data_IF_704804593570
#
_entry.id   IF_704804593570
#
_cell.length_a   1.000
_cell.length_b   1.000
_cell.length_c   1.000
_cell.angle_alpha   90.00
_cell.angle_beta   90.00
_cell.angle_gamma   90.00
#
_symmetry.space_group_name_H-M   'P 1'
#
loop_
_entity.id
_entity.type
_entity.pdbx_description
1 polymer ?
#
# COMPACT_ATOMS: atom_id res chain seq x y z
N UNK A 1 -5.49 35.70 17.08
CA UNK A 1 -6.76 34.22 16.26
C UNK A 1 -7.43 35.11 15.21
N UNK A 2 -7.32 34.92 13.87
CA UNK A 2 -8.25 35.52 12.84
C UNK A 2 -9.80 34.42 13.05
N UNK A 3 -10.80 35.16 12.05
CA UNK A 3 -12.08 35.07 12.21
C UNK A 3 -12.45 33.15 11.61
N UNK A 4 -11.42 33.10 10.66
CA UNK A 4 -11.52 31.48 10.64
C UNK A 4 -10.91 30.60 11.33
N UNK A 5 -9.78 30.64 12.24
CA UNK A 5 -9.64 29.99 13.23
C UNK A 5 -10.79 30.07 14.42
N UNK A 6 -11.13 31.16 14.75
CA UNK A 6 -12.98 30.56 15.20
C UNK A 6 -13.40 30.17 14.37
N UNK A 7 -13.95 29.92 13.11
CA UNK A 7 -15.32 28.84 12.95
C UNK A 7 -14.40 27.91 12.73
N UNK A 8 -13.03 27.10 12.71
CA UNK A 8 -13.05 26.01 13.13
C UNK A 8 -12.70 25.68 14.30
N UNK A 9 -13.16 26.15 15.27
CA UNK A 9 -13.41 26.09 16.78
C UNK A 9 -11.75 26.09 17.78
N UNK A 10 -10.76 27.00 17.04
CA UNK A 10 -9.18 26.67 17.24
C UNK A 10 -9.67 27.48 18.73
N UNK A 11 -10.77 28.58 19.04
CA UNK A 11 -10.64 29.08 20.63
C UNK A 11 -11.18 28.35 21.51
N UNK A 12 -11.94 26.79 21.48
CA UNK A 12 -12.19 25.77 22.28
C UNK A 12 -11.44 24.87 23.00
N UNK A 13 -11.55 24.67 24.12
CA UNK A 13 -10.81 23.57 24.80
C UNK A 13 -11.26 22.44 24.24
N UNK A 14 -10.21 21.28 23.84
CA UNK A 14 -11.04 20.16 23.67
C UNK A 14 -10.30 19.43 24.64
N UNK A 15 -11.36 18.75 24.92
CA UNK A 15 -11.56 17.56 25.95
C UNK A 15 -11.01 16.18 25.78
N UNK A 16 -10.95 15.24 26.34
CA UNK A 16 -11.23 13.82 25.70
C UNK A 16 -12.13 13.25 25.44
N UNK A 17 -13.57 13.93 26.52
CA UNK A 17 -14.83 14.11 25.72
C UNK A 17 -15.48 14.55 24.66
N UNK A 18 -14.71 15.92 23.94
CA UNK A 18 -15.56 16.32 23.14
C UNK A 18 -15.06 15.16 21.43
N UNK A 19 -13.80 14.74 21.98
CA UNK A 19 -13.57 13.67 20.91
C UNK A 19 -14.07 12.76 20.55
N UNK A 20 -14.17 11.60 21.70
CA UNK A 20 -14.82 10.58 21.84
C UNK A 20 -16.60 10.66 21.01
N UNK A 21 -16.80 11.67 21.77
CA UNK A 21 -18.12 11.94 20.76
C UNK A 21 -18.66 12.55 19.60
N UNK A 22 -17.50 12.99 19.42
CA UNK A 22 -17.52 13.60 17.72
C UNK A 22 -17.13 12.83 16.83
N UNK A 23 -16.59 12.10 16.94
CA UNK A 23 -16.27 10.48 16.62
C UNK A 23 -17.40 9.47 15.94
N UNK A 24 -18.25 8.97 16.99
CA UNK A 24 -19.43 8.29 17.47
C UNK A 24 -20.90 9.00 16.61
N UNK A 25 -20.52 10.03 16.36
CA UNK A 25 -21.62 11.14 15.39
C UNK A 25 -21.33 11.23 13.78
N UNK A 26 -20.00 10.98 13.36
CA UNK A 26 -19.84 11.11 11.89
C UNK A 26 -20.28 9.61 11.49
N UNK A 27 -19.77 8.60 12.32
CA UNK A 27 -20.53 7.08 11.38
C UNK A 27 -21.82 7.06 11.53
N UNK A 28 -22.40 7.57 11.66
CA UNK A 28 -24.45 7.32 11.91
C UNK A 28 -24.94 7.22 10.71
N UNK A 29 -24.45 7.91 9.24
CA UNK A 29 -24.62 8.25 7.96
C UNK A 29 -24.41 7.00 6.94
N UNK A 30 -23.96 6.15 7.59
CA UNK A 30 -23.70 4.74 6.28
C UNK A 30 -24.17 3.32 7.36
N UNK A 31 -24.85 2.57 6.80
CA UNK A 31 -25.24 1.13 7.39
C UNK A 31 -26.79 0.80 8.32
N UNK A 32 -27.69 0.87 7.45
CA UNK A 32 -28.81 0.05 7.61
C UNK A 32 -28.62 -1.63 7.51
N UNK A 33 -29.25 -2.51 8.52
CA UNK A 33 -29.48 -3.83 8.29
C UNK A 33 -28.71 -4.56 9.13
N UNK A 34 -29.13 -5.29 9.54
CA UNK A 34 -29.22 -7.04 9.83
C UNK A 34 -28.11 -7.64 11.17
N UNK A 35 -28.98 -8.04 12.33
CA UNK A 35 -29.18 -8.81 13.41
C UNK A 35 -28.45 -9.92 13.36
N UNK A 36 -27.47 -11.21 14.61
CA UNK A 36 -27.71 -11.08 15.71
C UNK A 36 -26.59 -11.85 16.58
N UNK A 37 -26.86 -11.68 17.53
CA UNK A 37 -26.18 -12.26 18.74
C UNK A 37 -24.54 -13.36 19.04
N UNK A 38 -23.83 -12.61 20.04
CA UNK A 38 -23.76 -13.54 21.35
C UNK A 38 -22.45 -13.08 21.79
N UNK A 39 -22.28 -12.70 22.56
CA UNK A 39 -21.44 -12.96 23.95
C UNK A 39 -19.73 -13.36 23.94
N UNK A 40 -18.98 -12.19 24.24
CA UNK A 40 -17.82 -12.12 25.99
C UNK A 40 -17.24 -11.39 25.67
N UNK A 41 -17.14 -10.19 26.77
CA UNK A 41 -16.01 -9.05 26.84
C UNK A 41 -15.11 -9.54 28.07
N UNK A 42 -14.04 -9.82 27.61
CA UNK A 42 -12.75 -9.35 28.63
C UNK A 42 -12.99 -7.90 29.41
N UNK A 43 -12.60 -7.87 30.20
CA UNK A 43 -12.75 -6.15 30.95
C UNK A 43 -10.89 -6.01 30.99
N UNK A 44 -10.75 -4.73 29.69
CA UNK A 44 -9.42 -4.31 29.91
C UNK A 44 -9.27 -3.31 31.02
N UNK A 45 -8.70 -4.29 31.92
CA UNK A 45 -7.80 -2.89 33.50
C UNK A 45 -6.19 -2.20 32.38
N UNK A 46 -6.91 -1.25 33.27
CA UNK A 46 -5.51 0.16 32.42
C UNK A 46 -4.18 -0.70 33.01
N UNK A 47 -3.12 -1.00 32.26
CA UNK A 47 -1.96 -1.31 32.58
C UNK A 47 -1.44 -0.51 32.37
N UNK A 48 -0.40 -0.04 33.48
CA UNK A 48 0.80 0.94 33.39
C UNK A 48 2.34 0.48 32.25
N UNK A 49 2.95 0.57 31.44
CA UNK A 49 3.81 0.19 30.53
C UNK A 49 4.51 -0.23 31.45
N UNK A 50 4.73 -1.17 32.36
CA UNK A 50 5.96 -2.16 32.68
C UNK A 50 7.09 -2.60 31.74
N UNK A 51 7.78 -1.93 31.51
CA UNK A 51 9.04 -2.22 29.97
C UNK A 51 10.06 -3.02 30.37
N UNK A 52 8.43 -4.64 30.75
CA UNK A 52 9.35 -6.20 30.56
C UNK A 52 9.10 -6.06 28.59
N UNK A 53 10.52 -6.94 28.81
CA UNK A 53 10.54 -7.42 27.21
C UNK A 53 9.91 -8.36 26.47
N UNK A 54 8.45 -8.88 27.05
CA UNK A 54 7.28 -9.39 27.15
C UNK A 54 6.44 -7.88 26.56
N UNK A 55 6.93 -7.02 26.43
CA UNK A 55 5.64 -5.68 26.20
C UNK A 55 6.10 -4.98 24.89
N UNK A 56 7.48 -5.83 24.10
CA UNK A 56 8.06 -4.66 22.98
C UNK A 56 7.72 -5.14 21.65
N UNK A 57 6.39 -4.57 21.13
CA UNK A 57 5.87 -5.07 19.98
C UNK A 57 6.59 -5.20 18.89
N UNK A 58 7.58 -4.44 18.06
CA UNK A 58 8.56 -5.07 17.01
C UNK A 58 9.12 -6.47 17.53
N UNK A 59 9.17 -7.10 18.36
CA UNK A 59 9.45 -8.41 18.66
C UNK A 59 8.49 -9.34 18.50
N UNK A 60 7.12 -8.84 18.57
CA UNK A 60 6.22 -10.17 18.37
C UNK A 60 6.25 -10.46 16.70
N UNK A 61 5.88 -11.73 16.79
CA UNK A 61 5.74 -12.70 15.44
C UNK A 61 4.39 -13.05 15.11
N UNK A 62 4.28 -13.06 13.75
CA UNK A 62 2.95 -13.56 12.70
C UNK A 62 2.45 -12.54 12.25
N UNK A 63 1.10 -12.17 11.91
CA UNK A 63 0.38 -11.21 10.59
C UNK A 63 0.26 -10.32 11.61
N UNK A 64 0.97 -9.59 11.81
CA UNK A 64 1.17 -8.45 12.64
C UNK A 64 -0.03 -6.66 12.26
N UNK A 65 0.14 -7.13 11.00
CA UNK A 65 -0.45 -5.39 10.35
C UNK A 65 -1.62 -4.86 11.40
N UNK A 66 -2.67 -5.45 11.02
CA UNK A 66 -3.96 -5.36 11.59
C UNK A 66 -4.09 -6.68 12.20
N UNK A 67 -3.79 -6.56 13.77
CA UNK A 67 -3.94 -7.70 14.42
C UNK A 67 -5.18 -7.53 15.89
N UNK A 68 -5.62 -9.12 15.62
CA UNK A 68 -6.71 -9.29 16.47
C UNK A 68 -6.50 -8.39 17.70
N UNK A 69 -7.79 -7.73 18.02
CA UNK A 69 -7.94 -6.41 19.05
C UNK A 69 -8.14 -4.94 18.36
N UNK A 70 -7.50 -4.31 17.37
CA UNK A 70 -6.88 -3.41 16.55
C UNK A 70 -8.28 -2.88 15.61
N UNK A 71 -8.99 -3.87 15.56
CA UNK A 71 -10.46 -4.30 14.21
C UNK A 71 -11.12 -4.20 15.21
N UNK A 72 -11.72 -4.42 16.53
CA UNK A 72 -12.73 -5.16 17.43
C UNK A 72 -13.92 -4.16 17.58
N UNK A 73 -13.00 -2.95 17.94
CA UNK A 73 -14.31 -1.61 18.16
C UNK A 73 -14.94 -1.29 16.94
N UNK A 74 -14.28 -0.87 16.28
CA UNK A 74 -14.86 -0.44 14.67
C UNK A 74 -15.67 -1.93 13.89
N UNK A 75 -15.22 -3.07 14.27
CA UNK A 75 -16.57 -4.18 13.64
C UNK A 75 -17.56 -4.02 14.70
N UNK A 76 -17.33 -3.77 16.11
CA UNK A 76 -18.81 -3.93 17.04
C UNK A 76 -19.60 -2.64 16.87
N UNK A 77 -18.98 -1.20 16.13
CA UNK A 77 -20.10 -0.08 15.73
C UNK A 77 -20.32 -0.51 14.01
N UNK A 78 -19.62 -0.94 13.63
CA UNK A 78 -20.12 -0.90 12.21
C UNK A 78 -21.06 -2.83 11.67
N UNK A 79 -20.52 -3.22 12.50
CA UNK A 79 -21.05 -4.98 11.75
C UNK A 79 -22.03 -4.84 12.85
N UNK A 80 -21.63 -5.04 14.29
CA UNK A 80 -23.01 -5.11 15.38
C UNK A 80 -23.84 -3.92 16.02
N UNK A 81 -23.72 -3.16 15.44
CA UNK A 81 -24.64 -1.87 15.99
C UNK A 81 -24.02 -1.51 16.95
N UNK A 82 -23.08 -1.65 17.92
CA UNK A 82 -22.75 -1.43 19.10
C UNK A 82 -22.68 -0.06 19.09
N UNK A 83 -23.18 0.58 20.23
CA UNK A 83 -23.43 2.40 20.21
C UNK A 83 -23.08 2.48 21.85
N UNK A 84 -23.30 1.38 22.64
CA UNK A 84 -22.73 1.92 24.19
C UNK A 84 -21.68 0.95 24.46
N UNK A 85 -20.65 2.08 25.04
CA UNK A 85 -19.22 1.92 25.17
C UNK A 85 -19.12 2.16 27.05
N UNK A 86 -20.03 1.25 27.76
CA UNK A 86 -20.50 1.91 29.37
C UNK A 86 -20.20 3.02 29.74
N UNK A 87 -20.76 3.58 30.93
CA UNK A 87 -20.23 4.41 31.91
C UNK A 87 -19.87 5.43 31.79
N UNK A 88 -20.21 6.88 31.48
CA UNK A 88 -18.71 7.46 31.16
C UNK A 88 -17.74 7.75 32.51
N UNK A 89 -16.72 7.30 32.91
CA UNK A 89 -16.02 7.65 33.53
C UNK A 89 -15.58 8.86 33.71
N UNK A 90 -15.27 9.37 35.03
CA UNK A 90 -15.04 10.90 35.15
C UNK A 90 -13.89 11.76 34.13
N UNK A 91 -13.51 12.88 33.91
CA UNK A 91 -12.92 12.81 32.54
C UNK A 91 -11.73 13.35 33.38
N UNK A 92 -10.75 12.87 32.39
CA UNK A 92 -9.31 13.26 32.62
C UNK A 92 -8.88 14.41 32.87
N UNK A 93 -8.09 14.58 34.12
CA UNK A 93 -8.48 16.02 34.47
C UNK A 93 -6.89 16.60 33.95
N UNK A 94 -5.95 16.08 32.83
CA UNK A 94 -5.69 16.95 31.70
C UNK A 94 -6.10 17.58 30.85
N UNK A 95 -5.69 18.73 30.35
CA UNK A 95 -6.40 19.89 29.10
C UNK A 95 -5.56 19.57 28.49
N UNK A 96 -5.80 19.37 26.96
CA UNK A 96 -4.99 18.88 25.72
C UNK A 96 -5.25 19.66 24.38
N UNK A 97 -3.92 19.99 24.44
CA UNK A 97 -4.19 21.49 23.47
C UNK A 97 -4.38 20.72 21.64
N UNK A 98 -4.14 19.28 21.52
CA UNK A 98 -4.38 18.63 20.17
C UNK A 98 -4.59 17.49 20.77
N UNK A 99 -5.64 16.92 20.08
CA UNK A 99 -5.84 15.48 19.88
C UNK A 99 -5.90 15.07 18.73
N UNK A 100 -4.62 14.05 18.10
CA UNK A 100 -4.38 13.18 17.08
C UNK A 100 -4.89 11.67 17.37
N UNK A 101 -5.61 11.17 16.26
CA UNK A 101 -6.40 9.83 16.28
C UNK A 101 -5.82 9.41 14.70
N UNK A 102 -4.91 8.01 15.42
CA UNK A 102 -3.77 7.88 14.45
C UNK A 102 -2.03 8.36 15.17
N UNK A 103 -1.65 7.01 15.23
CA UNK A 103 -0.09 7.60 15.75
C UNK A 103 0.96 6.81 14.44
N UNK A 104 0.07 6.74 13.25
CA UNK A 104 1.09 6.77 11.87
C UNK A 104 1.82 7.97 11.64
N UNK A 105 2.26 8.19 10.25
CA UNK A 105 3.15 8.66 9.88
C UNK A 105 2.43 10.25 9.74
N UNK A 106 0.97 10.81 9.33
CA UNK A 106 0.39 11.99 9.45
C UNK A 106 0.09 11.98 10.48
N UNK A 107 -0.04 11.42 11.37
CA UNK A 107 -0.39 11.90 13.25
C UNK A 107 0.64 12.60 13.82
N UNK A 108 1.88 11.51 13.93
CA UNK A 108 3.39 12.06 13.79
C UNK A 108 3.98 13.41 13.56
N UNK A 109 3.40 13.55 12.22
CA UNK A 109 3.84 14.98 11.44
C UNK A 109 2.84 15.93 12.15
N UNK A 110 1.54 15.81 11.80
CA UNK A 110 0.76 16.19 12.75
C UNK A 110 1.28 17.27 14.03
N UNK A 111 1.66 16.37 14.81
CA UNK A 111 2.30 16.34 16.43
C UNK A 111 3.48 16.82 16.64
N UNK A 112 4.06 16.93 15.26
CA UNK A 112 5.22 17.49 15.01
C UNK A 112 5.19 18.91 15.15
N UNK A 113 4.58 18.76 14.00
CA UNK A 113 4.80 20.54 13.29
C UNK A 113 3.49 21.24 14.20
N UNK A 114 3.17 20.55 15.16
CA UNK A 114 1.93 21.59 16.30
C UNK A 114 3.10 22.34 17.22
N UNK A 115 3.37 21.10 18.04
CA UNK A 115 4.64 21.27 18.81
C UNK A 115 5.73 22.15 18.49
N UNK A 116 6.30 22.48 17.37
CA UNK A 116 6.75 23.35 16.69
C UNK A 116 6.56 24.61 16.81
N UNK A 117 5.46 24.81 16.63
CA UNK A 117 4.55 25.90 16.71
C UNK A 117 4.26 26.46 17.98
N UNK A 118 3.86 25.59 19.09
CA UNK A 118 3.42 25.51 20.28
C UNK A 118 4.36 24.72 21.12
N UNK A 119 5.46 24.79 21.56
CA UNK A 119 6.59 24.33 22.96
C UNK A 119 6.04 23.44 23.45
N UNK A 120 4.88 23.81 24.36
CA UNK A 120 4.54 23.73 25.37
C UNK A 120 3.05 23.14 25.01
N UNK A 121 2.66 22.81 24.07
CA UNK A 121 1.50 22.04 23.88
C UNK A 121 1.33 20.46 24.23
N UNK A 122 0.59 20.35 25.24
CA UNK A 122 0.33 18.89 25.47
C UNK A 122 -0.90 18.44 24.07
N UNK A 123 -0.10 17.18 23.94
CA UNK A 123 -0.54 16.51 22.82
C UNK A 123 -0.73 15.22 23.02
N UNK A 124 -2.29 14.89 22.60
CA UNK A 124 -2.52 13.28 23.46
C UNK A 124 -2.81 12.53 21.86
N UNK A 125 -1.66 11.49 21.52
CA UNK A 125 -2.01 10.82 20.70
C UNK A 125 -2.82 9.42 20.47
N UNK A 126 -3.69 9.32 20.62
CA UNK A 126 -4.22 7.70 20.13
C UNK A 126 -3.97 6.67 18.65
N UNK A 127 -3.79 5.74 19.35
CA UNK A 127 -3.61 4.25 18.40
C UNK A 127 -4.43 3.28 19.03
N UNK A 128 -5.22 2.55 18.18
CA UNK A 128 -5.59 1.10 18.27
C UNK A 128 -4.84 0.05 18.37
N UNK A 129 -3.30 0.22 17.45
CA UNK A 129 -2.15 -0.68 17.53
C UNK A 129 -1.59 -0.52 18.81
N UNK A 130 -0.70 -1.79 18.99
CA UNK A 130 -0.10 -1.97 20.19
C UNK A 130 1.90 -0.98 20.33
N UNK A 131 1.67 -0.38 18.65
CA UNK A 131 3.03 0.57 18.30
C UNK A 131 2.62 1.52 18.07
N UNK A 132 3.08 2.49 17.96
CA UNK A 132 3.59 3.75 16.96
C UNK A 132 3.50 3.31 15.33
N UNK A 133 3.58 4.30 14.25
CA UNK A 133 4.16 4.08 12.87
C UNK A 133 3.18 3.97 12.42
N UNK A 134 2.05 3.26 12.47
CA UNK A 134 1.28 2.35 11.32
C UNK A 134 1.29 1.69 10.82
N UNK A 135 1.00 1.99 8.98
CA UNK A 135 1.85 0.90 8.56
C UNK A 135 3.59 0.64 7.79
N UNK A 136 4.22 1.74 8.52
CA UNK A 136 5.40 1.94 8.52
C UNK A 136 6.42 1.28 9.60
N UNK A 137 5.68 0.87 10.82
CA UNK A 137 6.09 0.41 12.11
C UNK A 137 7.37 -0.65 11.91
N UNK A 138 8.27 -0.92 12.87
CA UNK A 138 9.41 -1.52 12.64
C UNK A 138 8.73 -3.39 13.16
N UNK A 139 9.43 -4.40 12.59
CA UNK A 139 9.81 -5.51 13.10
C UNK A 139 11.19 -5.75 13.64
N UNK A 140 11.11 -6.85 14.42
CA UNK A 140 12.79 -7.11 14.50
C UNK A 140 12.59 -9.21 14.90
N UNK A 141 13.87 -9.30 13.91
CA UNK A 141 13.78 -10.60 14.20
C UNK A 141 15.31 -11.11 14.71
N UNK A 142 14.90 -12.17 16.02
CA UNK A 142 16.54 -12.48 16.39
C UNK A 142 17.24 -13.88 15.59
N UNK A 143 18.46 -13.53 14.92
CA UNK A 143 18.89 -14.88 14.40
C UNK A 143 20.02 -14.79 14.89
N UNK A 144 21.05 -16.10 15.11
CA UNK A 144 21.81 -16.56 15.32
C UNK A 144 23.22 -15.59 14.94
N UNK A 145 22.72 -14.47 13.57
CA UNK A 145 23.97 -13.21 13.31
C UNK A 145 23.62 -12.57 14.08
N UNK A 146 22.64 -12.14 14.82
CA UNK A 146 22.23 -11.19 15.11
C UNK A 146 20.52 -10.49 15.24
N UNK A 147 20.63 -9.00 15.07
CA UNK A 147 19.07 -8.50 14.80
C UNK A 147 18.69 -8.21 13.71
N UNK A 148 17.81 -8.84 12.83
CA UNK A 148 17.74 -8.23 11.88
C UNK A 148 16.83 -7.51 11.44
N UNK A 149 15.90 -6.09 11.22
CA UNK A 149 15.60 -5.40 11.62
C UNK A 149 15.06 -5.20 10.25
N UNK A 150 13.06 -5.19 9.77
CA UNK A 150 12.62 -4.68 8.48
C UNK A 150 11.30 -4.01 9.00
N UNK A 151 10.56 -3.57 7.72
CA UNK A 151 9.44 -2.73 7.69
C UNK A 151 7.94 -3.73 7.98
N UNK A 152 7.32 -2.99 8.38
CA UNK A 152 5.88 -3.58 8.76
C UNK A 152 4.94 -3.77 7.28
N UNK A 153 5.16 -2.42 6.40
CA UNK A 153 4.57 -2.45 5.19
C UNK A 153 4.83 -1.50 4.53
N UNK A 154 5.25 -0.21 4.93
CA UNK A 154 5.64 0.92 4.17
C UNK A 154 7.29 1.14 4.01
N UNK A 155 8.24 0.82 3.09
CA UNK A 155 9.00 0.10 2.60
C UNK A 155 9.97 0.99 2.08
N UNK A 156 9.66 2.31 1.43
CA UNK A 156 10.71 3.15 0.70
C UNK A 156 9.83 4.52 1.09
N UNK A 157 10.91 5.51 0.43
CA UNK A 157 10.38 6.72 -0.21
C UNK A 157 10.63 7.05 -1.08
N UNK A 158 9.15 6.65 -2.23
CA UNK A 158 8.99 6.73 -3.40
C UNK A 158 9.48 8.33 -3.69
N UNK A 159 10.24 8.79 -4.66
CA UNK A 159 10.94 9.39 -5.69
C UNK A 159 10.65 11.03 -4.45
N UNK A 160 11.53 10.79 -3.26
CA UNK A 160 12.32 11.80 -2.65
C UNK A 160 12.31 13.21 -3.39
N UNK A 161 12.82 13.84 -4.27
CA UNK A 161 13.44 14.68 -4.66
C UNK A 161 11.73 15.52 -5.66
N UNK A 162 11.06 14.47 -5.77
CA UNK A 162 9.69 15.05 -6.08
C UNK A 162 8.41 15.65 -5.22
N UNK A 163 9.28 15.68 -3.79
CA UNK A 163 8.59 15.82 -2.67
C UNK A 163 8.15 17.62 -1.88
N UNK A 164 7.51 18.39 -1.69
CA UNK A 164 7.21 19.36 -1.43
C UNK A 164 8.07 20.04 -0.53
N UNK A 165 8.30 21.41 -0.22
CA UNK A 165 9.19 21.80 0.62
C UNK A 165 8.48 21.74 2.02
N UNK A 166 7.35 21.27 2.69
CA UNK A 166 6.88 20.74 3.48
C UNK A 166 8.23 19.82 3.94
N UNK A 167 7.47 18.47 3.12
CA UNK A 167 8.02 17.29 3.60
C UNK A 167 9.30 16.85 3.51
N UNK A 168 10.30 17.78 2.64
CA UNK A 168 11.54 17.79 2.76
C UNK A 168 12.03 19.10 4.28
N UNK A 169 11.16 19.74 4.46
CA UNK A 169 11.52 20.39 5.89
C UNK A 169 11.41 19.58 7.19
N UNK A 170 10.04 18.44 7.12
CA UNK A 170 10.05 17.58 8.31
C UNK A 170 11.41 16.32 7.81
N UNK A 171 11.30 15.78 7.07
CA UNK A 171 13.15 15.42 6.71
C UNK A 171 14.34 15.62 7.04
N UNK A 172 13.93 17.09 7.18
CA UNK A 172 15.38 17.95 7.87
C UNK A 172 15.38 18.22 9.37
N UNK A 173 14.25 18.30 9.59
CA UNK A 173 14.06 18.40 10.89
C UNK A 173 14.04 17.03 11.96
N UNK A 174 14.43 16.13 11.24
CA UNK A 174 14.17 14.36 11.72
C UNK A 174 15.49 14.12 11.62
N UNK A 175 16.35 15.29 11.03
CA UNK A 175 18.21 14.87 10.38
C UNK A 175 18.47 13.85 9.60
N UNK A 176 16.45 13.62 8.58
CA UNK A 176 16.69 12.24 7.31
C UNK A 176 17.82 13.12 6.24
N UNK A 177 18.84 12.31 5.86
CA UNK A 177 19.74 12.32 4.87
C UNK A 177 19.34 11.50 3.78
N UNK A 178 18.46 11.71 2.83
CA UNK A 178 18.23 10.96 1.51
C UNK A 178 19.36 10.45 0.73
N UNK A 179 20.34 11.48 0.51
CA UNK A 179 21.63 10.98 0.07
C UNK A 179 22.41 9.72 0.43
N UNK A 180 21.79 9.02 2.06
CA UNK A 180 22.64 8.36 2.63
C UNK A 180 21.97 6.97 2.06
N UNK A 181 20.84 7.50 2.02
CA UNK A 181 19.54 5.48 1.80
C UNK A 181 20.51 5.72 1.02
N UNK A 182 20.39 6.23 -0.69
CA UNK A 182 21.05 5.46 -1.51
C UNK A 182 22.63 4.63 -1.45
N UNK A 183 23.48 4.62 -0.60
CA UNK A 183 24.48 3.82 -0.42
C UNK A 183 23.86 2.46 0.39
N UNK A 184 22.65 2.95 0.94
CA UNK A 184 22.05 2.01 2.43
C UNK A 184 21.43 0.54 1.73
N UNK A 185 21.16 0.52 0.14
CA UNK A 185 20.77 -0.63 -0.76
C UNK A 185 21.76 -1.03 -1.36
N UNK A 186 21.51 -2.23 -1.25
CA UNK A 186 22.60 -2.89 -2.63
C UNK A 186 22.01 -3.09 -3.80
N UNK A 187 22.15 -2.25 -4.30
CA UNK A 187 21.47 -2.10 -5.76
C UNK A 187 21.70 -3.32 -6.94
N UNK A 188 23.36 -3.82 -6.69
CA UNK A 188 23.86 -4.73 -7.56
C UNK A 188 23.11 -6.15 -6.75
N UNK A 189 22.68 -6.32 -5.55
CA UNK A 189 22.55 -7.44 -5.10
C UNK A 189 21.84 -8.60 -5.96
N UNK A 190 20.44 -8.01 -6.55
CA UNK A 190 19.70 -8.79 -7.61
C UNK A 190 20.91 -9.71 -9.13
N UNK A 191 21.60 -8.75 -9.51
CA UNK A 191 22.28 -8.94 -10.55
C UNK A 191 23.38 -9.61 -10.24
N UNK A 192 24.19 -9.39 -9.17
CA UNK A 192 24.97 -10.22 -8.56
C UNK A 192 25.29 -11.71 -8.20
N UNK A 193 23.54 -11.77 -8.05
CA UNK A 193 23.26 -13.37 -7.62
C UNK A 193 22.43 -13.76 -9.21
N UNK A 194 21.81 -13.30 -9.86
CA UNK A 194 21.69 -13.80 -11.11
C UNK A 194 19.91 -13.95 -10.68
N UNK A 195 19.48 -13.01 -10.16
CA UNK A 195 18.18 -12.87 -9.49
C UNK A 195 17.17 -12.22 -10.70
N UNK A 196 16.73 -12.85 -11.26
CA UNK A 196 15.73 -12.39 -12.76
C UNK A 196 13.91 -12.55 -12.11
N UNK A 197 13.22 -12.20 -12.80
CA UNK A 197 11.87 -12.02 -13.02
C UNK A 197 11.63 -13.76 -13.35
N UNK A 198 10.49 -14.00 -13.02
CA UNK A 198 9.95 -15.01 -13.73
C UNK A 198 8.22 -15.17 -13.43
N UNK A 199 7.25 -15.69 -14.55
CA UNK A 199 5.76 -16.41 -14.01
C UNK A 199 6.07 -17.75 -13.61
N UNK A 200 5.04 -17.92 -12.57
CA UNK A 200 4.82 -19.56 -11.90
C UNK A 200 3.35 -20.31 -12.55
N UNK A 201 3.61 -20.96 -13.10
CA UNK A 201 2.39 -21.88 -13.61
C UNK A 201 2.42 -22.88 -12.44
N UNK A 202 1.32 -23.39 -11.87
CA UNK A 202 1.49 -24.40 -10.89
C UNK A 202 0.36 -25.28 -11.75
N UNK A 203 0.75 -26.61 -11.44
CA UNK A 203 0.10 -28.03 -11.46
C UNK A 203 -1.49 -27.72 -11.74
N UNK A 204 -1.97 -27.36 -10.58
CA UNK A 204 -3.19 -27.21 -10.38
C UNK A 204 -4.22 -26.46 -11.26
N UNK A 205 -3.45 -25.34 -12.19
CA UNK A 205 -4.72 -24.67 -12.79
C UNK A 205 -3.91 -24.89 -14.59
N UNK A 206 -2.85 -24.98 -14.44
CA UNK A 206 -1.96 -25.04 -15.83
C UNK A 206 -1.19 -26.93 -16.28
N UNK A 207 -1.82 -28.08 -14.99
CA UNK A 207 -1.45 -29.31 -15.63
C UNK A 207 0.53 -29.50 -14.90
N UNK A 208 1.04 -28.50 -14.91
CA UNK A 208 2.68 -28.77 -14.84
C UNK A 208 3.15 -27.63 -13.95
N UNK A 209 3.99 -27.84 -12.80
CA UNK A 209 4.87 -26.50 -11.85
C UNK A 209 6.33 -26.44 -12.27
N UNK A 210 5.61 -24.87 -12.92
CA UNK A 210 6.63 -24.49 -14.05
C UNK A 210 6.95 -22.81 -13.74
N UNK A 211 8.61 -23.06 -13.84
CA UNK A 211 8.78 -21.08 -13.89
C UNK A 211 8.92 -20.81 -14.96
N UNK A 212 8.58 -19.77 -15.46
CA UNK A 212 8.83 -19.36 -17.16
C UNK A 212 9.82 -18.03 -17.09
N UNK A 213 11.20 -17.63 -17.00
CA UNK A 213 12.26 -16.73 -16.71
C UNK A 213 12.14 -15.54 -17.30
N UNK A 214 11.18 -15.13 -17.27
CA UNK A 214 10.73 -13.65 -17.72
C UNK A 214 9.68 -13.01 -17.26
N UNK A 215 9.95 -11.30 -17.91
CA UNK A 215 9.13 -10.72 -16.71
C UNK A 215 8.34 -10.05 -17.51
N UNK A 216 6.55 -10.29 -17.44
CA UNK A 216 5.35 -9.96 -17.90
C UNK A 216 4.63 -8.52 -17.98
N UNK A 217 5.21 -8.11 -16.07
CA UNK A 217 4.62 -6.99 -15.66
C UNK A 217 5.99 -6.40 -15.24
N UNK A 218 5.54 -5.28 -14.01
CA UNK A 218 5.97 -4.28 -13.47
C UNK A 218 7.13 -4.48 -12.23
N UNK A 219 7.47 -6.54 -12.15
CA UNK A 219 8.48 -6.51 -11.01
C UNK A 219 9.81 -5.81 -11.33
N UNK A 220 10.33 -5.69 -12.22
CA UNK A 220 11.56 -5.25 -12.45
C UNK A 220 11.53 -3.74 -12.23
N UNK A 221 10.36 -3.23 -12.28
CA UNK A 221 10.21 -1.81 -11.89
C UNK A 221 10.44 -1.56 -10.08
N UNK A 222 9.94 -2.49 -9.64
CA UNK A 222 9.80 -2.38 -8.09
C UNK A 222 11.45 -2.87 -7.57
N UNK A 223 12.01 -3.64 -8.22
CA UNK A 223 13.11 -3.87 -7.84
C UNK A 223 14.53 -4.31 -8.66
N UNK A 224 15.68 -4.03 -8.14
CA UNK A 224 16.77 -4.13 -9.04
C UNK A 224 17.39 -5.23 -9.99
N UNK A 225 16.16 -6.28 -10.44
CA UNK A 225 16.57 -7.61 -10.74
C UNK A 225 17.73 -7.63 -12.26
N UNK A 226 17.74 -8.63 -12.38
CA UNK A 226 18.40 -9.00 -13.76
C UNK A 226 17.89 -9.35 -14.56
N UNK A 227 17.88 -8.73 -16.17
CA UNK A 227 17.11 -8.88 -17.23
C UNK A 227 17.03 -9.99 -16.89
N UNK A 228 15.26 -10.23 -17.94
CA UNK A 228 14.82 -11.64 -17.83
C UNK A 228 15.70 -12.61 -18.72
N UNK A 229 16.10 -13.59 -18.61
CA UNK A 229 16.98 -14.70 -19.02
C UNK A 229 16.49 -14.86 -20.57
N UNK A 230 14.93 -15.24 -20.80
CA UNK A 230 14.88 -15.82 -22.13
C UNK A 230 14.03 -14.36 -22.94
N UNK A 231 14.36 -14.14 -24.68
CA UNK A 231 13.51 -13.71 -25.15
C UNK A 231 11.27 -13.61 -24.89
N UNK A 232 11.33 -12.70 -25.61
CA UNK A 232 9.25 -12.75 -24.87
C UNK A 232 9.30 -13.95 -26.30
N UNK A 233 9.77 -14.83 -27.49
CA UNK A 233 9.37 -15.56 -27.99
C UNK A 233 9.90 -16.47 -27.21
N UNK A 234 10.72 -17.60 -26.34
CA UNK A 234 11.48 -18.49 -26.00
C UNK A 234 10.52 -18.66 -25.01
N UNK A 235 10.12 -17.37 -24.23
CA UNK A 235 9.04 -17.30 -23.13
C UNK A 235 8.07 -17.89 -23.33
N UNK A 236 6.95 -17.50 -24.71
CA UNK A 236 5.80 -17.80 -24.77
C UNK A 236 5.91 -19.56 -25.04
N UNK A 237 7.21 -19.52 -26.17
CA UNK A 237 7.15 -21.39 -26.50
C UNK A 237 7.42 -22.38 -24.80
N UNK A 238 8.17 -21.89 -24.23
CA UNK A 238 7.97 -22.18 -22.77
C UNK A 238 6.48 -22.52 -21.69
N UNK A 239 5.25 -21.59 -21.89
CA UNK A 239 4.19 -21.35 -21.56
C UNK A 239 3.68 -22.49 -21.51
N UNK A 240 3.50 -23.05 -20.74
CA UNK A 240 1.76 -24.39 -20.94
C UNK A 240 0.76 -24.21 -21.21
N UNK A 241 0.60 -23.18 -22.28
CA UNK A 241 -0.72 -23.05 -23.17
C UNK A 241 -0.78 -23.50 -24.52
N UNK A 242 -1.70 -23.74 -24.99
CA UNK A 242 -2.25 -24.23 -26.84
C UNK A 242 -1.55 -23.59 -27.53
N UNK A 243 -1.23 -23.81 -28.79
CA UNK A 243 -0.39 -23.16 -29.86
C UNK A 243 -0.88 -22.45 -30.60
N UNK A 244 -2.51 -22.05 -30.36
CA UNK A 244 -3.48 -20.90 -30.54
C UNK A 244 -3.10 -19.67 -29.41
N UNK A 245 -3.13 -19.81 -28.09
CA UNK A 245 -2.87 -19.20 -27.29
C UNK A 245 -1.12 -18.55 -27.34
N UNK A 246 -0.11 -19.32 -27.54
CA UNK A 246 0.93 -18.77 -28.05
C UNK A 246 1.30 -17.79 -29.00
N UNK A 247 0.55 -18.19 -30.01
CA UNK A 247 0.04 -17.51 -31.24
C UNK A 247 -0.70 -15.84 -31.11
N UNK A 248 -1.53 -15.70 -30.15
CA UNK A 248 -1.54 -14.48 -30.15
C UNK A 248 -0.76 -14.05 -29.15
N UNK A 249 -0.54 -14.77 -28.26
CA UNK A 249 0.20 -13.89 -26.82
C UNK A 249 1.85 -13.78 -27.35
N UNK A 250 2.01 -14.38 -28.50
CA UNK A 250 3.39 -13.78 -29.02
C UNK A 250 3.15 -12.17 -29.88
N UNK A 251 2.29 -12.55 -30.75
CA UNK A 251 1.72 -11.39 -31.20
C UNK A 251 1.42 -9.74 -30.80
N UNK A 252 0.57 -10.13 -29.34
CA UNK A 252 0.44 -9.32 -28.19
C UNK A 252 1.44 -8.55 -27.78
N UNK A 253 2.76 -9.32 -27.38
CA UNK A 253 4.08 -9.07 -26.85
C UNK A 253 5.04 -8.12 -27.76
N UNK A 254 4.38 -8.55 -29.30
CA UNK A 254 5.77 -7.53 -30.29
C UNK A 254 4.60 -6.64 -31.06
N UNK A 255 3.66 -5.76 -30.11
CA UNK A 255 2.55 -4.75 -31.18
C UNK A 255 3.74 -3.85 -30.85
N UNK A 256 3.68 -2.83 -31.86
CA UNK A 256 4.50 -1.78 -31.50
C UNK A 256 3.85 -0.47 -32.60
N UNK A 257 3.09 -0.37 -32.86
CA UNK A 257 1.76 0.68 -33.37
C UNK A 257 0.52 0.93 -32.80
N UNK A 258 0.25 2.40 -32.84
CA UNK A 258 -0.86 2.43 -32.29
C UNK A 258 -2.21 1.83 -33.19
N UNK A 259 -3.26 1.11 -32.38
CA UNK A 259 -4.39 0.09 -32.60
C UNK A 259 -5.83 0.65 -32.50
N UNK A 260 -5.47 1.94 -31.66
CA UNK A 260 -6.55 2.74 -31.41
C UNK A 260 -6.57 4.06 -31.76
N UNK A 261 -6.03 4.42 -33.42
CA UNK A 261 -5.75 6.03 -33.94
C UNK A 261 -6.89 6.50 -33.58
N UNK A 262 -8.02 6.17 -33.78
CA UNK A 262 -9.30 7.08 -33.69
C UNK A 262 -10.01 7.74 -32.50
N UNK A 263 -9.23 7.28 -31.17
CA UNK A 263 -9.26 8.61 -30.29
C UNK A 263 -8.28 8.82 -30.23
N UNK A 264 -8.51 10.21 -30.24
CA UNK A 264 -7.69 11.32 -29.69
C UNK A 264 -6.38 10.81 -28.53
N UNK A 265 -5.23 11.83 -28.94
CA UNK A 265 -4.44 11.19 -27.85
C UNK A 265 -4.33 12.10 -26.36
N UNK A 266 -5.31 13.15 -26.25
CA UNK A 266 -5.87 13.67 -25.28
C UNK A 266 -7.00 13.08 -24.61
N UNK A 267 -7.49 12.14 -25.46
CA UNK A 267 -9.02 11.04 -24.56
C UNK A 267 -8.38 9.75 -24.51
N UNK A 268 -6.89 9.36 -25.12
CA UNK A 268 -6.84 8.19 -24.70
C UNK A 268 -6.98 7.41 -23.28
N UNK A 269 -5.89 8.29 -22.13
CA UNK A 269 -6.28 8.10 -21.12
C UNK A 269 -7.61 8.08 -20.37
N UNK A 270 -7.67 8.56 -20.52
CA UNK A 270 -9.18 8.65 -19.79
C UNK A 270 -10.18 7.71 -20.75
N UNK A 271 -10.24 7.25 -22.16
CA UNK A 271 -10.69 5.94 -22.22
C UNK A 271 -10.67 4.79 -21.88
N UNK A 272 -9.01 4.70 -21.62
CA UNK A 272 -8.06 3.04 -21.30
C UNK A 272 -8.88 3.31 -19.50
N UNK A 273 -9.18 4.36 -18.76
CA UNK A 273 -10.01 3.98 -17.76
C UNK A 273 -11.06 3.98 -18.07
N UNK A 274 -11.97 4.09 -18.86
CA UNK A 274 -13.12 3.50 -18.82
C UNK A 274 -13.92 2.18 -19.66
N UNK A 275 -12.58 1.44 -19.78
CA UNK A 275 -12.70 0.15 -20.04
C UNK A 275 -11.62 -0.92 -19.29
N UNK A 276 -12.09 -1.99 -19.14
CA UNK A 276 -11.22 -2.66 -18.22
C UNK A 276 -10.42 -3.83 -19.45
N UNK A 277 -9.04 -3.82 -18.68
CA UNK A 277 -7.67 -4.29 -19.66
C UNK A 277 -8.39 -5.48 -20.74
N UNK A 278 -9.17 -6.64 -20.17
CA UNK A 278 -9.38 -7.76 -20.44
C UNK A 278 -9.89 -7.61 -22.04
N UNK A 279 -11.42 -5.87 -21.95
CA UNK A 279 -11.77 -5.41 -22.89
C UNK A 279 -11.07 -4.84 -24.06
N UNK A 280 -9.80 -4.17 -23.36
CA UNK A 280 -9.19 -3.92 -24.58
C UNK A 280 -8.44 -4.62 -25.24
N UNK A 281 -7.61 -5.76 -24.63
CA UNK A 281 -7.06 -6.75 -25.75
C UNK A 281 -7.94 -7.36 -26.47
N UNK A 282 -9.50 -7.90 -26.14
CA UNK A 282 -10.48 -8.45 -26.74
C UNK A 282 -10.64 -7.79 -28.02
N UNK A 283 -11.27 -6.41 -27.87
CA UNK A 283 -11.78 -5.59 -28.94
C UNK A 283 -10.53 -4.84 -29.45
N UNK A 284 -9.23 -4.37 -29.03
CA UNK A 284 -8.61 -3.65 -29.94
C UNK A 284 -7.48 -4.17 -30.52
N UNK A 285 -6.62 -5.09 -29.61
CA UNK A 285 -5.50 -6.08 -29.94
C UNK A 285 -6.49 -7.82 -30.55
N UNK A 286 -7.75 -7.55 -30.96
CA UNK A 286 -8.17 -9.09 -31.39
C UNK A 286 -7.46 -10.21 -30.74
N UNK A 287 -7.61 -10.05 -29.22
CA UNK A 287 -6.95 -11.79 -28.18
C UNK A 287 -8.29 -12.02 -28.24
N UNK A 288 -8.64 -13.60 -28.38
CA UNK A 288 -9.62 -14.35 -28.12
C UNK A 288 -9.24 -15.45 -27.53
N UNK A 289 -8.24 -15.79 -27.75
CA UNK A 289 -7.67 -17.43 -26.91
C UNK A 289 -7.72 -17.19 -25.43
N UNK A 290 -8.53 -17.87 -24.58
CA UNK A 290 -9.02 -18.00 -23.15
C UNK A 290 -7.41 -17.71 -22.15
N UNK A 291 -6.68 -18.94 -22.36
CA UNK A 291 -5.36 -18.94 -21.77
C UNK A 291 -4.88 -17.67 -22.10
N UNK A 292 -4.87 -16.69 -22.76
CA UNK A 292 -4.03 -15.76 -23.03
C UNK A 292 -4.55 -14.78 -21.57
N UNK A 293 -6.23 -14.60 -21.72
CA UNK A 293 -6.34 -13.90 -20.63
C UNK A 293 -6.21 -14.31 -18.97
N UNK A 294 -6.27 -16.05 -19.70
CA UNK A 294 -5.77 -16.48 -18.32
C UNK A 294 -4.50 -16.64 -17.45
N UNK A 295 -3.19 -16.12 -18.09
CA UNK A 295 -2.07 -15.82 -18.25
C UNK A 295 -1.78 -14.61 -17.54
N UNK A 296 -2.67 -13.38 -17.77
CA UNK A 296 -2.48 -12.24 -17.53
C UNK A 296 -3.67 -12.05 -16.39
N UNK A 297 -4.61 -12.49 -16.32
CA UNK A 297 -5.56 -12.41 -14.94
C UNK A 297 -4.89 -11.88 -13.79
N UNK A 298 -3.85 -12.76 -13.35
CA UNK A 298 -3.59 -12.16 -11.72
C UNK A 298 -2.81 -10.72 -11.53
N UNK A 299 -1.80 -10.77 -12.88
CA UNK A 299 -0.51 -10.03 -12.69
C UNK A 299 -0.96 -8.54 -12.74
N UNK A 300 -2.41 -8.18 -12.46
CA UNK A 300 -2.41 -6.76 -11.63
C UNK A 300 -2.56 -6.45 -10.16
N UNK A 301 -1.51 -7.11 -9.72
CA UNK A 301 -1.67 -7.70 -8.33
C UNK A 301 -1.57 -6.64 -7.45
N UNK A 302 -1.53 -5.07 -7.70
CA UNK A 302 -1.83 -4.16 -6.41
C UNK A 302 -3.41 -4.29 -6.54
N UNK A 303 -4.09 -4.17 -7.43
CA UNK A 303 -5.64 -4.03 -7.42
C UNK A 303 -6.62 -5.02 -7.05
N UNK A 304 -6.44 -6.43 -5.96
CA UNK A 304 -6.91 -7.08 -5.55
C UNK A 304 -8.27 -7.75 -6.56
N UNK A 305 -7.93 -7.51 -8.06
CA UNK A 305 -9.02 -7.73 -8.85
C UNK A 305 -8.07 -8.27 -9.93
N UNK A 306 -9.02 -9.24 -10.50
CA UNK A 306 -8.51 -9.10 -12.02
C UNK A 306 -8.72 -8.75 -13.55
N UNK A 307 -8.02 -8.66 -14.59
CA UNK A 307 -8.06 -8.13 -15.57
C UNK A 307 -9.56 -7.50 -16.28
N UNK A 308 -10.55 -8.54 -16.12
CA UNK A 308 -11.64 -7.85 -16.12
C UNK A 308 -12.32 -7.24 -15.41
N UNK A 309 -12.15 -6.44 -14.34
CA UNK A 309 -12.28 -5.45 -13.37
C UNK A 309 -11.10 -4.42 -13.67
N UNK A 310 -9.86 -4.71 -13.53
CA UNK A 310 -8.86 -3.63 -13.43
C UNK A 310 -8.91 -3.33 -15.26
N UNK A 311 -8.49 -1.56 -14.83
CA UNK A 311 -8.89 -0.97 -16.17
C UNK A 311 -7.77 -1.11 -17.07
N UNK A 312 -7.83 -0.65 -18.52
CA UNK A 312 -6.84 -1.49 -19.54
C UNK A 312 -5.69 0.41 -18.94
N UNK A 313 -6.70 1.23 -18.45
CA UNK A 313 -4.94 2.09 -17.63
C UNK A 313 -4.01 1.81 -17.27
N UNK A 314 -4.71 1.16 -16.15
CA UNK A 314 -3.91 0.92 -14.78
C UNK A 314 -3.06 -0.30 -14.78
N UNK A 315 -3.79 -1.42 -16.02
CA UNK A 315 -2.74 -2.47 -16.55
C UNK A 315 -1.34 -2.00 -17.66
N UNK A 316 -1.53 -1.28 -18.29
CA UNK A 316 -0.64 -0.86 -18.99
C UNK A 316 0.01 0.51 -18.22
N UNK A 317 -0.27 0.88 -17.63
CA UNK A 317 0.62 2.05 -16.52
C UNK A 317 1.31 1.56 -15.34
N UNK A 318 0.43 0.62 -14.85
CA UNK A 318 1.20 0.58 -13.60
C UNK A 318 1.75 -0.97 -13.59
N UNK A 319 0.78 -1.93 -13.78
CA UNK A 319 0.95 -3.08 -13.77
C UNK A 319 2.20 -3.63 -15.17
N UNK A 320 2.00 -2.45 -15.88
CA UNK A 320 3.47 -2.98 -17.11
C UNK A 320 2.89 -4.02 -18.00
N UNK A 321 1.65 -4.26 -17.80
CA UNK A 321 1.16 -5.46 -18.63
C UNK A 321 1.08 -5.20 -20.28
N UNK A 322 1.25 -6.27 -21.08
CA UNK A 322 1.39 -5.77 -22.81
C UNK A 322 0.49 -5.05 -23.31
N UNK A 323 1.20 -4.15 -24.14
CA UNK A 323 -0.02 -3.66 -25.56
C UNK A 323 0.44 -1.88 -25.22
N UNK A 324 1.10 -1.41 -24.37
CA UNK A 324 0.98 -0.01 -23.91
C UNK A 324 1.36 0.78 -25.13
N UNK A 325 2.27 0.18 -25.91
CA UNK A 325 2.25 0.91 -27.60
C UNK A 325 0.75 0.94 -28.45
N UNK A 326 -0.05 -0.39 -28.26
CA UNK A 326 -1.00 -0.52 -28.89
C UNK A 326 -1.85 0.02 -28.36
N UNK A 327 -2.09 0.93 -27.25
CA UNK A 327 -2.53 1.98 -26.54
C UNK A 327 -2.74 3.09 -26.99
N UNK A 328 -1.62 3.52 -27.84
CA UNK A 328 -0.98 4.34 -28.05
C UNK A 328 -0.57 5.71 -26.76
N UNK A 329 -0.12 4.98 -26.02
CA UNK A 329 0.51 5.70 -24.73
C UNK A 329 1.58 5.61 -25.23
N UNK A 330 2.65 7.30 -24.37
CA UNK A 330 3.41 8.17 -24.44
C UNK A 330 4.04 6.80 -24.07
N UNK A 331 5.98 6.63 -24.11
CA UNK A 331 6.93 5.49 -23.34
C UNK A 331 6.90 6.39 -22.20
N UNK A 332 6.88 5.42 -21.50
CA UNK A 332 7.04 5.56 -19.75
C UNK A 332 8.18 6.59 -19.51
N UNK A 333 7.63 7.06 -18.30
CA UNK A 333 9.16 8.16 -18.15
C UNK A 333 10.29 7.34 -17.34
N UNK A 334 11.30 7.65 -17.01
CA UNK A 334 12.40 7.08 -16.01
C UNK A 334 11.42 7.25 -14.48
N UNK A 335 11.07 6.80 -13.99
CA UNK A 335 11.00 7.25 -12.06
C UNK A 335 11.99 7.04 -11.72
N UNK A 336 12.69 7.96 -10.77
CA UNK A 336 13.46 7.34 -9.35
C UNK A 336 13.47 6.50 -8.91
N UNK A 337 14.87 6.02 -8.93
CA UNK A 337 15.23 4.47 -8.28
C UNK A 337 14.87 3.67 -7.36
N UNK A 338 13.45 2.52 -7.16
CA UNK A 338 13.13 2.86 -6.27
C UNK A 338 13.95 1.94 -4.82
N UNK A 339 14.67 3.23 -4.01
CA UNK A 339 15.58 2.62 -3.14
C UNK A 339 15.74 3.29 -1.78
N UNK A 340 15.12 4.28 -1.75
CA UNK A 340 15.30 5.01 -0.59
C UNK A 340 14.67 4.25 0.87
N UNK A 341 15.11 3.26 1.16
CA UNK A 341 14.66 2.36 2.44
C UNK A 341 15.37 2.56 3.76
N UNK A 342 14.60 3.07 4.42
CA UNK A 342 14.91 3.05 6.18
C UNK A 342 14.85 1.39 6.38
N UNK A 343 15.83 0.79 7.33
CA UNK A 343 16.37 -0.59 7.87
C UNK A 343 15.09 -0.91 8.59
N UNK A 344 14.30 0.22 9.37
CA UNK A 344 13.04 -0.16 10.40
C UNK A 344 12.09 0.26 9.37
N UNK A 345 11.65 0.61 8.26
CA UNK A 345 10.08 1.26 7.69
C UNK A 345 10.62 2.76 8.01
N UNK A 346 9.63 3.29 7.34
CA UNK A 346 9.43 4.56 7.57
C UNK A 346 8.79 5.79 8.34
N UNK A 347 8.65 5.11 9.67
CA UNK A 347 7.67 5.05 11.02
C UNK A 347 7.76 6.47 11.63
#
# INVERSE_FOLDING_TARGET
MNNNDKKLGMDRLISRRDVLHSIGSVTAGIVTTGALLSSAAPSAALATPATTISNYPPLRTGLRGNHPGSFDVAHQLAREGRVDWGALLEPDPVIYDLVVVGAGISGLASAHFYQKQHPDARILLLDNHDDFGGHAKRNEFHTEKGTVIGYGGAQTLQEPSSYSDIVKGLLKDLDIEVQRLEKAYDQKFYKKHGLHAGIHFNNKAWGEDKVVPFDLGALGSYMPLAPSVLSSDSAVDEMPISDAAKTEFRRLLQLDKDLIPEIPAAKKRRYLKSISYYRFLEKHLDIHEPEVFAVLQDLVSDFGVGIDAATALSALEYAELPGRKAAGLPPQEEEEAYIHHFPDGNA
#
